data_IF_888459160674
#
_entry.id   IF_888459160674
#
_cell.length_a   1.000
_cell.length_b   1.000
_cell.length_c   1.000
_cell.angle_alpha   90.00
_cell.angle_beta   90.00
_cell.angle_gamma   90.00
#
_symmetry.space_group_name_H-M   'P 1'
#
loop_
_entity.id
_entity.type
_entity.pdbx_description
1 polymer ?
#
# COMPACT_ATOMS: atom_id res chain seq x y z
N UNK A 1 -8.59 0.25 -12.19
CA UNK A 1 -9.63 0.78 -11.71
C UNK A 1 -10.55 -0.43 -11.63
N UNK A 2 -10.80 -1.16 -12.67
CA UNK A 2 -11.95 -1.69 -13.15
C UNK A 2 -12.43 -3.17 -12.03
N UNK A 3 -11.15 -4.18 -11.17
CA UNK A 3 -11.00 -4.59 -10.65
C UNK A 3 -11.11 -4.24 -9.31
N UNK A 4 -11.30 -3.03 -9.12
CA UNK A 4 -11.11 -2.75 -7.69
C UNK A 4 -12.67 -2.05 -7.21
N UNK A 5 -13.07 -1.67 -8.29
CA UNK A 5 -14.73 -1.51 -8.55
C UNK A 5 -15.00 -2.76 -8.35
N UNK A 6 -15.26 -4.02 -9.02
CA UNK A 6 -15.66 -5.04 -9.20
C UNK A 6 -15.63 -6.08 -7.43
N UNK A 7 -14.50 -5.71 -6.77
CA UNK A 7 -14.20 -5.68 -4.93
C UNK A 7 -15.21 -4.97 -4.42
N UNK A 8 -15.54 -3.66 -4.70
CA UNK A 8 -16.16 -3.04 -3.85
C UNK A 8 -18.11 -3.73 -4.18
N UNK A 9 -17.99 -3.74 -5.10
CA UNK A 9 -19.91 -4.34 -5.53
C UNK A 9 -19.59 -6.12 -5.16
N UNK A 10 -18.98 -6.84 -5.11
CA UNK A 10 -18.73 -8.09 -4.34
C UNK A 10 -18.83 -7.95 -3.00
N UNK A 11 -18.78 -7.30 -2.32
CA UNK A 11 -18.19 -6.78 -0.87
C UNK A 11 -19.77 -6.12 -0.42
N UNK A 12 -20.53 -5.92 -1.28
CA UNK A 12 -21.89 -5.08 -0.91
C UNK A 12 -21.65 -3.60 -0.98
N UNK A 13 -20.16 -3.29 -1.12
CA UNK A 13 -19.65 -1.81 -0.86
C UNK A 13 -20.51 -0.45 -2.66
N UNK A 14 -20.98 0.36 -2.20
CA UNK A 14 -21.60 1.45 -3.45
C UNK A 14 -20.16 2.06 -4.08
N UNK A 15 -20.10 2.55 -4.91
CA UNK A 15 -19.19 3.22 -5.74
C UNK A 15 -20.04 4.47 -5.27
N UNK A 16 -19.11 5.01 -4.93
CA UNK A 16 -19.29 6.76 -4.62
C UNK A 16 -17.87 7.51 -4.99
N UNK A 17 -18.25 8.80 -5.42
CA UNK A 17 -16.82 9.45 -6.20
C UNK A 17 -15.84 9.50 -4.96
N UNK A 18 -16.24 9.44 -3.69
CA UNK A 18 -14.48 9.40 -3.19
C UNK A 18 -14.11 8.49 -2.67
N UNK A 19 -14.75 7.30 -2.81
CA UNK A 19 -14.17 5.41 -3.17
C UNK A 19 -13.40 5.71 -3.76
N UNK A 20 -14.04 5.83 -5.28
CA UNK A 20 -13.21 5.59 -6.74
C UNK A 20 -11.78 6.63 -6.94
N UNK A 21 -11.80 8.05 -6.16
CA UNK A 21 -10.71 8.98 -6.03
C UNK A 21 -9.75 8.68 -5.36
N UNK A 22 -10.33 8.09 -4.18
CA UNK A 22 -8.83 7.68 -3.25
C UNK A 22 -8.58 6.03 -3.78
N UNK A 23 -9.68 5.06 -4.47
CA UNK A 23 -8.84 3.92 -5.04
C UNK A 23 -8.08 4.44 -6.25
N UNK A 24 -8.59 5.43 -7.15
CA UNK A 24 -7.37 6.11 -8.20
C UNK A 24 -5.85 6.26 -7.64
N UNK A 25 -5.82 7.39 -6.45
CA UNK A 25 -4.87 7.71 -6.11
C UNK A 25 -4.04 7.11 -5.40
N UNK A 26 -4.23 5.59 -4.49
CA UNK A 26 -3.51 4.68 -3.84
C UNK A 26 -2.93 3.42 -5.59
N UNK A 27 -3.92 3.42 -6.43
CA UNK A 27 -3.32 2.98 -8.09
C UNK A 27 -2.38 4.02 -8.20
N UNK A 28 -2.40 4.85 -8.60
CA UNK A 28 -1.50 5.93 -9.34
C UNK A 28 -0.08 5.85 -8.38
N UNK A 29 -0.35 6.12 -6.66
CA UNK A 29 0.69 5.98 -5.66
C UNK A 29 1.75 4.76 -6.25
N UNK A 30 1.41 3.71 -6.34
CA UNK A 30 1.62 2.45 -7.01
C UNK A 30 2.43 1.81 -5.37
N UNK A 31 2.45 2.77 -4.38
CA UNK A 31 3.81 2.33 -3.26
C UNK A 31 2.99 2.51 -2.24
N UNK A 32 3.14 1.66 -1.01
CA UNK A 32 2.44 2.31 0.43
C UNK A 32 2.81 4.07 0.97
N UNK A 33 1.55 4.27 1.07
CA UNK A 33 1.12 5.42 1.34
C UNK A 33 0.42 5.95 2.91
N UNK A 34 0.74 7.07 2.79
CA UNK A 34 0.00 7.54 4.65
C UNK A 34 -1.31 8.13 4.31
N UNK A 35 -2.07 8.15 4.85
CA UNK A 35 -3.78 8.92 4.71
C UNK A 35 -3.30 10.15 4.45
N UNK A 36 -3.13 10.68 5.33
CA UNK A 36 -2.40 12.16 5.34
C UNK A 36 -2.15 12.43 3.56
N UNK A 37 -0.92 11.87 3.14
CA UNK A 37 -0.30 11.89 1.86
C UNK A 37 -1.15 12.10 1.09
N UNK A 38 -2.55 10.51 1.09
CA UNK A 38 -3.79 10.90 0.29
C UNK A 38 -4.45 11.76 0.48
N UNK A 39 -4.91 12.30 1.63
CA UNK A 39 -6.04 13.27 1.26
C UNK A 39 -5.12 14.63 0.99
N UNK A 40 -3.84 14.83 0.80
CA UNK A 40 -3.14 15.93 0.38
C UNK A 40 -3.08 15.97 -1.37
N UNK A 41 -2.78 14.53 -2.12
CA UNK A 41 -3.10 14.12 -3.44
C UNK A 41 -4.28 14.31 -4.40
N UNK A 42 -5.72 14.39 -2.90
CA UNK A 42 -6.81 14.12 -3.76
C UNK A 42 -7.16 15.65 -3.63
N UNK A 43 -6.58 16.64 -2.77
CA UNK A 43 -6.90 18.17 -3.11
C UNK A 43 -8.04 18.13 -1.86
N UNK A 44 -7.87 19.23 -1.11
CA UNK A 44 -8.74 19.93 0.16
C UNK A 44 -10.66 20.15 -0.45
N UNK A 45 -10.88 20.08 -2.06
CA UNK A 45 -12.06 19.85 -2.01
C UNK A 45 -12.60 18.35 -2.75
N UNK A 46 -11.75 17.34 -2.93
CA UNK A 46 -12.31 16.40 -3.28
C UNK A 46 -13.00 14.82 -1.98
N UNK A 47 -12.46 15.54 -0.55
CA UNK A 47 -12.94 14.91 0.32
C UNK A 47 -12.59 15.24 1.62
N UNK A 48 -13.33 15.16 2.32
CA UNK A 48 -12.46 15.27 4.14
C UNK A 48 -12.01 14.52 4.44
N UNK A 49 -10.83 15.10 5.41
CA UNK A 49 -9.95 13.82 5.64
C UNK A 49 -10.61 12.64 6.72
N UNK A 50 -11.85 12.68 7.38
CA UNK A 50 -12.53 11.67 8.01
C UNK A 50 -13.35 10.67 7.16
N UNK A 51 -13.48 11.17 5.73
CA UNK A 51 -13.97 10.52 4.60
C UNK A 51 -13.08 9.61 4.36
N UNK A 52 -11.70 10.05 3.70
CA UNK A 52 -10.69 9.33 3.48
C UNK A 52 -10.49 8.07 4.40
N UNK A 53 -10.64 8.27 5.80
CA UNK A 53 -10.07 7.31 7.13
C UNK A 53 -11.36 6.43 6.87
N UNK A 54 -12.51 6.75 6.12
CA UNK A 54 -13.60 5.93 6.75
C UNK A 54 -13.39 4.97 5.15
N UNK A 55 -13.48 5.19 4.33
CA UNK A 55 -12.94 4.58 3.38
C UNK A 55 -12.19 4.18 3.32
N UNK A 56 -10.79 3.78 3.72
CA UNK A 56 -9.79 3.66 4.22
C UNK A 56 -10.10 2.09 4.86
N UNK A 57 -10.96 2.24 6.16
CA UNK A 57 -11.21 1.30 6.84
C UNK A 57 -11.87 0.51 5.83
N UNK A 58 -13.03 0.66 5.54
CA UNK A 58 -13.88 -0.42 5.13
C UNK A 58 -12.96 -0.97 3.69
N UNK A 59 -12.04 -0.43 2.93
CA UNK A 59 -11.17 -0.98 2.04
C UNK A 59 -10.35 -2.30 2.31
N UNK A 60 -9.67 -1.57 4.15
CA UNK A 60 -9.14 -3.32 4.58
C UNK A 60 -10.06 -4.03 5.05
N UNK A 61 -11.18 -3.90 5.59
CA UNK A 61 -11.91 -4.73 5.70
C UNK A 61 -12.11 -5.73 4.72
N UNK A 62 -12.44 -5.31 3.48
CA UNK A 62 -12.75 -6.03 2.40
C UNK A 62 -11.56 -6.67 2.00
N UNK A 63 -10.29 -6.35 2.46
CA UNK A 63 -9.31 -7.19 1.36
C UNK A 63 -8.52 -6.12 1.10
N UNK A 64 -9.32 -4.97 0.20
CA UNK A 64 -8.76 -4.45 -0.93
C UNK A 64 -7.92 -3.10 -0.86
N UNK A 65 -7.67 -3.12 0.35
CA UNK A 65 -6.07 -2.69 0.26
C UNK A 65 -5.52 -3.06 2.12
N UNK A 66 -4.21 -2.90 1.77
CA UNK A 66 -3.25 -3.55 3.27
C UNK A 66 -2.15 -2.70 3.48
N UNK A 67 -2.48 -2.61 5.37
CA UNK A 67 -1.46 -1.80 6.02
C UNK A 67 -0.23 -3.03 5.86
N UNK A 68 0.94 -1.94 5.03
CA UNK A 68 1.92 -2.27 4.43
C UNK A 68 3.04 -1.88 5.41
N UNK A 69 3.26 -0.97 6.06
CA UNK A 69 4.21 -0.15 7.17
C UNK A 69 3.32 0.21 8.77
N UNK A 70 4.50 0.46 9.62
CA UNK A 70 4.13 1.59 10.61
C UNK A 70 5.51 2.38 10.58
N UNK A 71 5.48 3.55 10.26
CA UNK A 71 6.28 4.70 9.72
C UNK A 71 6.63 5.46 11.05
N UNK A 72 7.44 5.40 12.02
CA UNK A 72 7.38 6.65 12.92
C UNK A 72 5.49 6.35 14.31
N UNK A 73 4.92 5.86 14.09
CA UNK A 73 3.39 6.07 14.38
C UNK A 73 2.62 6.17 13.18
N UNK A 74 2.70 6.20 11.95
CA UNK A 74 2.08 6.22 10.64
C UNK A 74 1.97 5.42 10.01
N UNK A 75 0.85 4.64 10.26
CA UNK A 75 -0.02 3.58 8.47
C UNK A 75 0.30 4.09 7.70
N UNK A 76 1.33 2.98 6.79
CA UNK A 76 1.02 3.32 5.18
C UNK A 76 0.66 2.21 4.51
N UNK A 77 -0.51 2.79 4.05
CA UNK A 77 -1.17 1.06 3.28
C UNK A 77 -1.13 1.50 1.67
N UNK A 78 -1.46 0.13 0.85
CA UNK A 78 -1.33 -0.14 -0.02
C UNK A 78 -2.45 -1.02 -0.67
N UNK A 79 -2.76 -0.80 -1.85
CA UNK A 79 -3.55 -1.69 -2.61
C UNK A 79 -3.94 -2.66 -2.98
N UNK A 80 -4.64 -3.65 -2.39
CA UNK A 80 -3.96 -4.94 -3.08
C UNK A 80 -5.49 -5.86 -4.09
N UNK A 81 -4.48 -5.63 -5.39
CA UNK A 81 -5.53 -5.98 -6.63
C UNK A 81 -5.24 -7.67 -6.65
N UNK A 82 -4.66 -8.25 -5.62
CA UNK A 82 -3.99 -9.94 -6.48
C UNK A 82 -3.20 -10.01 -6.69
N UNK A 83 -2.03 -9.18 -6.66
CA UNK A 83 -0.69 -9.47 -6.11
C UNK A 83 -0.27 -9.32 -4.76
N UNK A 84 -0.50 -10.42 -3.99
CA UNK A 84 -0.06 -11.18 -2.54
C UNK A 84 1.06 -10.69 -1.91
N UNK A 85 1.92 -10.43 -2.65
CA UNK A 85 2.97 -10.59 -2.45
C UNK A 85 4.44 -9.48 -2.78
N UNK A 86 4.14 -8.15 -2.87
CA UNK A 86 5.22 -7.39 -2.53
C UNK A 86 6.00 -7.08 -1.51
N UNK A 87 6.76 -6.99 -1.36
CA UNK A 87 7.45 -6.68 -0.50
C UNK A 87 8.87 -5.14 -0.78
N UNK A 88 8.63 -4.88 0.35
CA UNK A 88 9.25 -3.43 0.52
C UNK A 88 10.55 -3.39 1.34
N UNK A 89 11.19 -2.31 1.27
CA UNK A 89 12.36 -2.17 2.17
C UNK A 89 11.91 -0.88 2.40
N UNK A 90 12.37 -0.30 4.12
CA UNK A 90 12.11 0.96 4.52
C UNK A 90 13.70 1.74 4.77
N UNK A 91 13.80 2.29 4.19
CA UNK A 91 15.14 3.47 4.55
C UNK A 91 14.65 3.74 5.90
N UNK A 92 15.43 3.61 7.19
CA UNK A 92 15.36 4.61 8.35
C UNK A 92 15.64 5.67 8.70
N UNK A 93 16.42 6.22 7.06
CA UNK A 93 17.08 7.50 8.05
C UNK A 93 16.01 8.21 6.64
N UNK A 94 15.28 8.01 5.46
CA UNK A 94 15.18 9.35 5.02
C UNK A 94 13.49 8.68 5.09
N UNK A 95 12.74 7.51 5.76
CA UNK A 95 12.07 7.10 5.94
C UNK A 95 11.11 6.89 4.69
N UNK A 96 11.86 6.65 3.42
CA UNK A 96 11.64 6.09 1.96
C UNK A 96 11.52 4.99 1.67
N UNK A 97 10.49 4.14 0.89
CA UNK A 97 9.76 2.61 0.73
C UNK A 97 10.35 2.54 -0.36
N UNK A 98 11.18 1.58 -0.48
CA UNK A 98 11.39 0.87 -2.15
C UNK A 98 10.85 -0.50 -2.53
N UNK A 99 10.34 -1.05 -3.45
CA UNK A 99 9.89 -2.18 -3.37
C UNK A 99 11.42 -3.05 -3.67
N UNK A 100 11.07 -4.39 -3.43
CA UNK A 100 12.27 -5.02 -3.59
C UNK A 100 11.97 -5.86 -5.17
N UNK A 101 13.12 -6.17 -5.52
CA UNK A 101 13.14 -6.93 -6.91
C UNK A 101 12.22 -8.12 -7.03
N UNK A 102 11.63 -8.37 -8.50
CA UNK A 102 10.74 -10.27 -8.24
C UNK A 102 12.47 -11.29 -7.99
N UNK A 103 13.02 -10.93 -8.64
CA UNK A 103 14.91 -12.20 -8.26
C UNK A 103 14.88 -12.01 -6.98
N UNK A 104 15.22 -11.07 -6.27
CA UNK A 104 15.39 -10.89 -4.68
C UNK A 104 14.82 -11.60 -3.65
N UNK A 105 13.15 -11.79 -4.20
CA UNK A 105 12.07 -12.20 -3.00
C UNK A 105 11.24 -13.98 -3.71
N UNK A 106 11.89 -14.14 -4.82
CA UNK A 106 11.50 -15.52 -5.45
C UNK A 106 11.10 -17.04 -4.21
N UNK A 107 12.25 -16.83 -3.56
CA UNK A 107 12.59 -17.83 -2.40
C UNK A 107 11.36 -17.70 -1.51
N UNK A 108 11.28 -15.90 -0.80
CA UNK A 108 10.99 -15.58 0.74
C UNK A 108 9.06 -15.96 -0.27
N UNK A 109 8.85 -15.48 -1.12
CA UNK A 109 7.79 -15.91 -2.00
C UNK A 109 6.82 -17.52 -1.66
N UNK A 110 8.09 -18.59 -2.35
CA UNK A 110 7.78 -19.97 -1.93
C UNK A 110 7.94 -20.31 0.02
N UNK A 111 8.61 -20.02 0.59
CA UNK A 111 8.65 -20.11 2.02
C UNK A 111 7.61 -19.46 2.31
N UNK A 112 6.95 -18.12 2.25
CA UNK A 112 5.29 -18.03 2.69
C UNK A 112 4.83 -18.45 2.37
N UNK A 113 4.43 -18.89 1.23
CA UNK A 113 3.33 -20.16 0.53
C UNK A 113 3.39 -21.14 1.15
N UNK A 114 3.96 -22.04 1.44
CA UNK A 114 4.23 -23.02 2.81
C UNK A 114 3.74 -22.77 3.50
N UNK A 115 4.19 -22.32 4.23
CA UNK A 115 3.57 -21.89 5.54
C UNK A 115 2.25 -21.18 5.65
N UNK A 116 1.86 -20.45 4.69
CA UNK A 116 0.26 -20.29 4.43
C UNK A 116 -0.39 -21.89 4.13
N UNK A 117 -0.13 -22.44 3.49
CA UNK A 117 -0.74 -23.99 2.64
C UNK A 117 -1.03 -24.49 4.13
N UNK A 118 0.49 -25.05 5.09
CA UNK A 118 0.43 -25.43 6.18
C UNK A 118 -0.15 -25.35 7.21
N UNK A 119 -0.57 -24.01 7.20
CA UNK A 119 -1.67 -23.17 8.32
C UNK A 119 -3.00 -23.36 8.08
N UNK A 120 -3.63 -23.45 6.43
CA UNK A 120 -4.83 -23.35 5.97
C UNK A 120 -5.27 -25.25 6.01
N UNK A 121 -4.13 -26.12 5.92
CA UNK A 121 -3.91 -27.52 6.26
C UNK A 121 -4.46 -27.40 7.79
N UNK A 122 -3.78 -27.22 8.78
CA UNK A 122 -3.86 -27.37 10.17
C UNK A 122 -5.50 -26.57 10.52
N UNK A 123 -6.21 -26.36 9.31
CA UNK A 123 -7.79 -25.53 9.65
C UNK A 123 -7.75 -23.99 10.54
N UNK A 124 -6.65 -22.95 10.07
CA UNK A 124 -6.44 -21.88 9.98
C UNK A 124 -7.37 -21.37 8.86
N UNK A 125 -8.41 -20.38 9.50
CA UNK A 125 -8.91 -19.48 8.00
C UNK A 125 -8.31 -18.03 8.20
N UNK A 126 -8.89 -17.24 6.53
CA UNK A 126 -8.20 -16.26 6.91
C UNK A 126 -6.42 -15.83 6.93
N UNK A 127 -5.49 -16.83 6.31
CA UNK A 127 -4.04 -17.00 6.66
C UNK A 127 -3.56 -15.66 5.99
N UNK A 128 -2.84 -14.85 6.71
CA UNK A 128 -2.04 -14.05 6.09
C UNK A 128 -0.77 -13.70 6.47
N UNK A 129 0.22 -12.54 6.64
CA UNK A 129 1.70 -12.78 6.96
C UNK A 129 1.95 -11.05 6.58
N UNK A 130 2.52 -10.65 7.30
CA UNK A 130 3.30 -8.99 7.67
C UNK A 130 5.09 -9.44 7.61
N UNK A 131 5.64 -8.98 6.51
CA UNK A 131 7.30 -9.29 6.64
C UNK A 131 7.40 -7.53 6.37
N UNK A 132 7.99 -7.01 6.76
CA UNK A 132 9.02 -5.85 6.65
C UNK A 132 10.38 -6.03 6.95
N UNK A 133 11.07 -4.99 5.87
CA UNK A 133 12.32 -5.13 5.88
C UNK A 133 12.71 -4.29 5.89
N UNK A 134 13.55 -3.53 6.76
CA UNK A 134 14.21 -2.24 6.62
C UNK A 134 15.70 -2.37 6.81
N UNK A 135 16.48 -0.72 6.60
CA UNK A 135 17.52 -0.58 6.49
C UNK A 135 18.13 0.54 6.33
N UNK A 136 19.29 0.89 6.15
CA UNK A 136 20.06 2.35 5.63
C UNK A 136 20.58 2.21 4.47
N UNK A 137 19.49 2.96 3.51
CA UNK A 137 19.65 2.94 1.77
C UNK A 137 21.36 3.11 1.99
N UNK A 138 22.17 3.07 1.01
CA UNK A 138 23.32 3.57 0.47
C UNK A 138 23.25 4.95 -0.22
N UNK A 139 24.54 5.68 0.67
CA UNK A 139 24.89 7.08 0.25
C UNK A 139 24.45 7.94 -1.13
N UNK A 140 24.64 6.59 -2.32
CA UNK A 140 24.50 7.04 -3.80
C UNK A 140 23.22 7.37 -3.81
N UNK A 141 22.23 6.49 -3.46
CA UNK A 141 20.97 6.56 -3.40
C UNK A 141 20.01 7.78 -3.03
N UNK A 142 20.55 8.27 -1.98
CA UNK A 142 20.02 9.51 -1.08
C UNK A 142 20.19 10.52 -2.30
N UNK A 143 20.99 10.85 -3.05
CA UNK A 143 21.24 12.14 -4.18
C UNK A 143 20.72 11.98 -5.35
N UNK A 144 20.31 11.04 -5.85
CA UNK A 144 20.30 10.97 -7.24
C UNK A 144 18.74 11.30 -7.24
N UNK A 145 17.95 11.22 -6.06
CA UNK A 145 15.93 11.15 -6.30
C UNK A 145 15.86 12.77 -5.88
N UNK A 146 16.24 13.76 -4.98
CA UNK A 146 16.33 14.59 -4.16
C UNK A 146 16.06 15.33 -5.19
N UNK A 147 16.41 15.64 -6.58
CA UNK A 147 16.00 16.25 -8.01
C UNK A 147 15.20 15.87 -8.25
N UNK A 148 13.79 15.97 -7.32
CA UNK A 148 12.17 16.87 -8.59
C UNK A 148 12.47 18.49 -8.82
N UNK A 149 12.78 18.40 -9.91
CA UNK A 149 12.92 20.12 -10.16
C UNK A 149 11.58 20.60 -10.25
N UNK A 150 12.05 21.78 -9.29
CA UNK A 150 11.18 22.45 -9.01
C UNK A 150 10.64 22.99 -10.17
N UNK A 151 9.55 23.15 -10.44
CA UNK A 151 8.90 23.70 -11.28
C UNK A 151 8.28 25.46 -11.29
N UNK A 152 8.77 26.38 -11.54
CA UNK A 152 8.67 27.51 -10.97
C UNK A 152 7.33 27.72 -11.59
N UNK A 153 5.85 28.47 -11.02
CA UNK A 153 5.06 28.80 -11.66
C UNK A 153 5.72 30.24 -12.45
N UNK A 154 5.03 30.20 -13.51
CA UNK A 154 4.46 31.19 -14.43
C UNK A 154 3.25 31.47 -14.74
#
# INVERSE_FOLDING_TARGET
MELACYKLKEAGLRITQPRVSILAALIKAGRPTSIDALHGELGANSCDIVTVYRCMAAFESIGLVRRAFLINGTSLYEINLGDPNRYHVVCKQTNRVEELDAASVTELRRAVQLVEETLRAQGYGEVGHIIEFFGKSPANRSLAEAAVPDTPAS
#
